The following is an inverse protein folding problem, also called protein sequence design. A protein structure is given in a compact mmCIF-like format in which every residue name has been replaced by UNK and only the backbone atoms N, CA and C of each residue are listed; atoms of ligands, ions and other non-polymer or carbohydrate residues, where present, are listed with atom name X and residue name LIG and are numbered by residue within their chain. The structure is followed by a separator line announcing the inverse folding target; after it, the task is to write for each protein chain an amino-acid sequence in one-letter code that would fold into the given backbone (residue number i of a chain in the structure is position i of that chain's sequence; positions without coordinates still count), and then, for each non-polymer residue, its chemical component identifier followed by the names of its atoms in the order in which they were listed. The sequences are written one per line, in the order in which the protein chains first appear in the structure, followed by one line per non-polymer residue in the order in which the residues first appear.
data_IF_543749338668
#
_entry.id   IF_543749338668
#
_cell.length_a   1.000
_cell.length_b   1.000
_cell.length_c   1.000
_cell.angle_alpha   90.00
_cell.angle_beta   90.00
_cell.angle_gamma   90.00
#
_symmetry.space_group_name_H-M   'P 1'
#
loop_
_entity.id
_entity.type
_entity.pdbx_description
1 polymer ?
#
# COMPACT_ATOMS: atom_id res chain seq x y z
N UNK A 1 -2.74 -25.11 5.18
CA UNK A 1 -2.35 -23.14 4.60
C UNK A 1 -2.96 -23.53 3.44
N UNK A 2 -3.98 -22.26 2.83
CA UNK A 2 -4.30 -21.53 1.43
C UNK A 2 -2.90 -20.74 1.08
N UNK A 3 -2.35 -20.98 -0.11
CA UNK A 3 -1.22 -19.95 -0.35
C UNK A 3 -1.88 -18.55 -0.78
N UNK A 4 -1.74 -17.49 0.20
CA UNK A 4 -2.62 -16.19 -0.06
C UNK A 4 -1.96 -15.50 -1.82
N UNK A 5 -2.78 -14.74 -2.26
CA UNK A 5 -2.50 -13.88 -3.25
C UNK A 5 -1.47 -12.82 -2.94
N UNK A 6 -0.49 -12.25 -2.98
CA UNK A 6 0.16 -10.69 -2.82
C UNK A 6 0.38 -9.91 -3.67
N UNK A 7 0.88 -8.90 -3.44
CA UNK A 7 0.96 -7.58 -3.89
C UNK A 7 2.28 -6.71 -3.00
N UNK A 8 2.78 -5.62 -3.75
CA UNK A 8 3.85 -5.04 -3.18
C UNK A 8 3.81 -3.88 -3.59
N UNK A 9 4.02 -2.71 -2.68
CA UNK A 9 4.59 -1.15 -2.78
C UNK A 9 5.49 -0.89 -3.14
N UNK A 10 5.82 0.18 -3.91
CA UNK A 10 7.10 0.99 -4.17
C UNK A 10 6.89 2.40 -4.17
N UNK A 11 8.28 2.64 -3.35
CA UNK A 11 8.80 4.27 -3.60
C UNK A 11 9.23 4.49 -5.47
N UNK A 12 9.15 5.13 -5.46
CA UNK A 12 9.74 5.98 -6.61
C UNK A 12 11.31 6.46 -6.79
N UNK A 13 11.92 5.88 -7.14
CA UNK A 13 13.33 6.61 -7.18
C UNK A 13 13.38 8.10 -7.00
N UNK A 14 14.44 8.65 -6.01
CA UNK A 14 14.65 10.15 -6.26
C UNK A 14 16.34 10.36 -6.67
N UNK A 15 17.13 9.42 -6.37
CA UNK A 15 18.44 9.50 -6.96
C UNK A 15 18.85 8.01 -7.59
N UNK A 16 20.02 8.29 -8.48
CA UNK A 16 20.42 7.20 -9.32
C UNK A 16 20.28 5.89 -8.16
N UNK A 17 20.73 6.25 -7.12
CA UNK A 17 21.33 4.79 -6.10
C UNK A 17 19.54 4.04 -5.53
N UNK A 18 18.60 5.21 -5.70
CA UNK A 18 17.39 4.64 -5.38
C UNK A 18 16.82 3.63 -6.29
N UNK A 19 17.40 4.20 -7.42
CA UNK A 19 16.77 3.96 -9.06
C UNK A 19 17.10 2.49 -9.20
N UNK A 20 18.63 1.45 -8.62
CA UNK A 20 19.02 0.43 -8.67
C UNK A 20 18.63 -0.59 -7.43
N UNK A 21 18.32 0.24 -6.31
CA UNK A 21 17.90 -0.45 -5.21
C UNK A 21 15.81 -0.98 -5.47
N UNK A 22 15.07 0.32 -6.55
CA UNK A 22 13.86 -0.47 -6.70
C UNK A 22 14.02 -1.15 -7.66
N UNK A 23 15.13 -1.03 -8.96
CA UNK A 23 14.88 -2.50 -9.67
C UNK A 23 15.80 -3.67 -9.11
N UNK A 24 16.47 -3.65 -7.83
CA UNK A 24 16.82 -4.65 -7.03
C UNK A 24 15.66 -5.77 -6.72
N UNK A 25 14.56 -4.65 -5.88
CA UNK A 25 13.22 -5.33 -5.33
C UNK A 25 12.33 -5.79 -6.32
N UNK A 26 12.57 -4.92 -7.52
CA UNK A 26 11.61 -5.54 -8.73
C UNK A 26 12.03 -6.93 -8.89
N UNK A 27 12.82 -6.94 -9.12
CA UNK A 27 13.76 -7.83 -9.73
C UNK A 27 13.42 -9.56 -8.43
N UNK A 28 13.75 -9.21 -7.63
CA UNK A 28 13.80 -9.90 -6.48
C UNK A 28 12.24 -10.33 -6.17
N UNK A 29 11.46 -9.56 -6.35
CA UNK A 29 9.81 -9.79 -6.19
C UNK A 29 9.01 -10.29 -7.19
N UNK A 30 9.52 -9.68 -8.60
CA UNK A 30 8.44 -9.81 -9.27
C UNK A 30 8.27 -11.55 -9.67
N UNK A 31 9.30 -12.49 -9.88
CA UNK A 31 8.98 -13.47 -9.51
C UNK A 31 8.08 -14.77 -8.64
N UNK A 32 8.03 -13.80 -7.48
CA UNK A 32 6.56 -14.32 -6.32
C UNK A 32 5.30 -14.21 -7.31
N UNK A 33 5.37 -13.53 -9.07
CA UNK A 33 3.54 -13.37 -9.27
C UNK A 33 2.69 -12.82 -8.50
N UNK A 34 2.67 -11.43 -8.48
CA UNK A 34 2.06 -10.47 -7.63
C UNK A 34 0.84 -9.76 -8.51
N UNK A 35 -0.11 -10.13 -7.70
CA UNK A 35 -1.35 -9.88 -8.51
C UNK A 35 -1.34 -8.35 -9.08
N UNK A 36 -0.71 -7.50 -7.96
CA UNK A 36 -0.08 -6.05 -8.64
C UNK A 36 1.12 -5.68 -7.57
N UNK A 37 1.37 -4.66 -8.24
CA UNK A 37 2.22 -3.56 -7.35
C UNK A 37 1.99 -2.42 -7.58
N UNK A 38 1.99 -1.52 -6.40
CA UNK A 38 1.55 -0.18 -6.71
C UNK A 38 3.06 0.91 -6.51
N UNK A 39 2.74 2.24 -6.83
CA UNK A 39 3.90 3.13 -6.77
C UNK A 39 3.46 3.96 -6.40
N UNK A 40 4.24 4.70 -5.30
CA UNK A 40 3.80 5.66 -4.23
C UNK A 40 3.85 6.97 -4.40
N UNK A 41 3.14 8.22 -4.56
CA UNK A 41 3.27 9.09 -4.79
C UNK A 41 3.43 10.19 -3.86
N UNK A 42 4.12 10.58 -3.98
CA UNK A 42 4.96 12.07 -2.52
C UNK A 42 4.31 12.94 -2.36
N UNK A 43 4.42 12.82 -1.00
CA UNK A 43 3.13 14.07 -0.20
C UNK A 43 3.47 15.17 -0.69
N UNK A 44 2.41 15.89 -0.84
CA UNK A 44 2.20 17.41 -1.77
C UNK A 44 2.93 17.20 -3.31
N UNK A 45 2.47 16.32 -3.89
CA UNK A 45 2.65 15.54 -5.62
C UNK A 45 4.24 15.65 -5.59
N UNK A 46 5.24 15.75 -4.29
CA UNK A 46 6.39 16.24 -4.84
C UNK A 46 7.51 15.03 -5.72
N UNK A 47 6.33 14.22 -6.04
CA UNK A 47 7.61 13.00 -6.93
C UNK A 47 5.96 12.65 -8.41
N UNK A 48 5.58 13.28 -8.98
CA UNK A 48 4.53 13.22 -9.90
C UNK A 48 5.61 12.77 -11.36
N UNK A 49 6.55 13.71 -11.34
CA UNK A 49 7.19 12.39 -12.72
C UNK A 49 7.67 11.67 -12.52
N UNK A 50 8.25 11.39 -11.61
CA UNK A 50 9.00 10.55 -10.83
C UNK A 50 8.08 9.19 -10.85
N UNK A 51 7.11 9.08 -10.40
CA UNK A 51 5.56 8.19 -9.95
C UNK A 51 5.50 7.74 -11.75
N UNK A 52 4.91 8.92 -12.26
CA UNK A 52 5.00 8.55 -13.80
C UNK A 52 6.25 7.83 -14.65
N UNK A 53 6.95 8.12 -14.22
CA UNK A 53 8.14 8.09 -15.18
C UNK A 53 8.26 6.19 -14.94
N UNK A 54 8.25 5.83 -13.48
CA UNK A 54 8.48 4.63 -12.67
C UNK A 54 6.97 3.82 -13.22
N UNK A 55 6.43 4.26 -12.90
CA UNK A 55 4.70 4.01 -12.61
C UNK A 55 4.75 3.04 -14.76
N UNK A 56 4.92 3.65 -15.83
CA UNK A 56 5.48 3.18 -17.34
C UNK A 56 6.57 2.56 -17.42
N UNK A 57 7.63 2.55 -16.90
CA UNK A 57 8.93 2.01 -17.02
C UNK A 57 8.57 0.51 -16.87
N UNK A 58 8.00 0.04 -15.24
CA UNK A 58 7.73 -0.89 -14.49
C UNK A 58 6.60 -1.79 -15.48
N UNK A 59 5.54 -1.25 -15.82
CA UNK A 59 4.82 -2.16 -16.17
C UNK A 59 4.89 -2.31 -17.94
N UNK A 60 5.79 -1.34 -18.53
CA UNK A 60 6.54 -2.05 -19.85
C UNK A 60 7.53 -2.93 -19.75
N UNK A 61 8.78 -2.70 -18.66
CA UNK A 61 9.92 -3.86 -18.75
C UNK A 61 9.53 -5.20 -17.99
N UNK A 62 8.29 -5.12 -17.14
CA UNK A 62 8.03 -6.16 -16.49
C UNK A 62 6.40 -6.91 -16.98
N UNK A 63 5.92 -6.30 -17.60
CA UNK A 63 4.49 -6.55 -17.91
C UNK A 63 3.65 -6.76 -16.35
N UNK A 64 4.31 -6.44 -15.26
CA UNK A 64 3.44 -6.57 -13.89
C UNK A 64 2.08 -5.47 -14.13
N UNK A 65 1.05 -6.03 -13.66
CA UNK A 65 -0.14 -5.08 -12.81
C UNK A 65 0.47 -4.29 -12.17
N UNK A 66 0.50 -2.64 -12.54
CA UNK A 66 1.16 -1.54 -12.10
C UNK A 66 -0.20 -0.48 -11.72
N UNK A 67 0.08 -0.71 -10.15
CA UNK A 67 -0.96 0.73 -9.60
C UNK A 67 -0.61 1.73 -9.55
N UNK A 68 -0.76 2.89 -10.04
CA UNK A 68 -0.20 4.45 -9.75
C UNK A 68 -1.42 5.01 -8.69
N UNK A 69 -0.42 5.65 -7.56
CA UNK A 69 -1.01 6.53 -7.33
C UNK A 69 -1.13 7.51 -7.38
N UNK A 70 -2.73 7.95 -7.02
CA UNK A 70 -2.74 9.13 -7.45
C UNK A 70 -3.66 9.93 -6.81
N UNK A 71 -3.08 11.63 -6.54
CA UNK A 71 -3.38 12.02 -5.38
C UNK A 71 -4.68 13.90 -6.20
N UNK A 72 -5.44 14.26 -5.28
CA UNK A 72 -5.89 15.36 -5.45
C UNK A 72 -5.50 16.45 -4.95
N UNK A 73 -3.84 16.68 -4.29
CA UNK A 73 -3.59 17.83 -4.13
C UNK A 73 -2.45 18.72 -4.67
N UNK A 74 -2.66 19.68 -4.45
CA UNK A 74 -1.87 20.64 -5.14
C UNK A 74 -2.06 20.51 -7.04
N UNK A 75 -2.99 20.26 -7.20
CA UNK A 75 -3.95 19.91 -8.49
C UNK A 75 -5.00 20.66 -9.10
N UNK A 76 -5.36 20.67 -10.26
CA UNK A 76 -6.77 20.81 -11.19
C UNK A 76 -7.29 20.17 -11.03
N UNK A 77 -8.60 19.85 -11.01
CA UNK A 77 -9.21 18.40 -11.72
C UNK A 77 -8.69 18.35 -13.57
N UNK A 78 -8.60 19.18 -14.24
CA UNK A 78 -8.06 18.79 -15.27
C UNK A 78 -6.51 18.21 -15.32
N UNK A 79 -5.94 18.61 -14.84
CA UNK A 79 -4.36 17.97 -14.75
C UNK A 79 -4.61 16.77 -13.86
N UNK A 80 -5.24 16.80 -12.84
CA UNK A 80 -5.62 14.94 -12.23
C UNK A 80 -5.65 14.36 -13.20
N UNK A 81 -6.70 14.69 -14.30
CA UNK A 81 -7.36 13.45 -14.91
C UNK A 81 -6.55 13.49 -16.22
N UNK A 82 -5.43 14.38 -16.59
CA UNK A 82 -4.75 14.25 -17.46
C UNK A 82 -3.63 13.60 -16.78
N UNK A 83 -3.34 13.33 -16.13
CA UNK A 83 -2.22 12.38 -15.54
C UNK A 83 -3.09 10.95 -15.49
N UNK A 84 -4.11 10.78 -15.14
CA UNK A 84 -5.02 9.55 -14.91
C UNK A 84 -4.76 9.17 -16.42
N UNK A 85 -5.23 9.52 -17.53
CA UNK A 85 -5.31 9.62 -18.94
C UNK A 85 -3.70 9.30 -19.42
N UNK A 86 -2.67 9.93 -19.22
CA UNK A 86 -1.68 9.01 -19.09
C UNK A 86 -1.09 7.76 -18.90
N UNK A 87 -1.16 7.51 -17.42
CA UNK A 87 -0.95 6.17 -17.17
C UNK A 87 -2.49 5.16 -18.21
N UNK A 88 -3.18 5.32 -18.06
CA UNK A 88 -4.34 4.24 -18.99
C UNK A 88 -3.38 4.30 -20.47
N UNK A 89 -2.94 5.34 -21.44
CA UNK A 89 -1.96 5.63 -22.35
C UNK A 89 -0.71 4.77 -22.41
N UNK A 90 -0.49 4.84 -21.39
CA UNK A 90 1.04 3.89 -21.09
C UNK A 90 0.68 2.23 -20.52
N UNK A 91 -0.98 1.97 -21.01
CA UNK A 91 -1.77 0.66 -20.45
C UNK A 91 -1.52 0.03 -19.07
N UNK A 92 -1.45 1.36 -18.17
CA UNK A 92 -1.60 0.93 -16.59
C UNK A 92 -3.47 1.36 -16.35
N UNK A 93 -4.01 0.05 -16.16
CA UNK A 93 -5.46 0.05 -15.61
C UNK A 93 -5.87 0.52 -14.30
N UNK A 94 -4.38 0.02 -13.55
CA UNK A 94 -5.22 0.04 -11.80
C UNK A 94 -4.48 1.81 -10.90
N UNK A 95 -5.44 2.14 -10.25
CA UNK A 95 -5.07 3.37 -9.76
C UNK A 95 -5.47 3.28 -7.96
N UNK A 96 -3.91 3.79 -7.39
CA UNK A 96 -4.55 3.83 -5.75
C UNK A 96 -4.97 5.62 -5.26
N UNK A 97 -6.48 5.70 -5.73
CA UNK A 97 -6.96 7.12 -5.28
C UNK A 97 -7.00 7.79 -4.12
N UNK A 98 -5.73 8.84 -3.82
CA UNK A 98 -5.95 9.17 -2.56
C UNK A 98 -6.07 10.88 -2.45
N UNK A 99 -6.78 11.27 -1.41
CA UNK A 99 -6.56 12.39 -0.96
C UNK A 99 -5.16 13.30 -1.41
N UNK A 100 -3.82 12.51 -0.63
CA UNK A 100 -3.09 12.97 -0.59
C UNK A 100 -2.23 14.11 0.67
N UNK A 101 -1.09 13.89 0.87
CA UNK A 101 -0.66 14.80 1.98
C UNK A 101 -0.55 15.94 1.45
N UNK A 102 -1.36 17.11 2.68
CA UNK A 102 -0.11 18.49 2.58
C UNK A 102 0.95 18.62 2.43
N UNK A 103 0.92 19.81 1.97
CA UNK A 103 2.26 20.44 1.96
C UNK A 103 3.10 20.09 3.07
N UNK A 104 4.53 19.89 3.23
CA UNK A 104 4.89 19.78 4.60
C UNK A 104 4.97 21.63 5.10
N UNK A 105 4.63 21.59 5.94
CA UNK A 105 4.66 23.02 7.05
C UNK A 105 2.78 23.70 6.80
N UNK A 106 2.43 22.98 6.05
CA UNK A 106 0.71 23.61 6.07
C UNK A 106 0.29 23.59 7.16
N UNK A 107 -0.78 23.83 7.52
CA UNK A 107 -2.10 23.91 8.33
C UNK A 107 -3.12 22.98 7.86
N UNK A 108 -2.70 21.86 7.35
CA UNK A 108 -3.83 21.01 6.91
C UNK A 108 -3.90 20.87 5.41
N UNK A 109 -5.13 20.04 4.99
CA UNK A 109 -5.33 19.65 3.78
C UNK A 109 -5.93 21.10 2.77
N UNK A 110 -5.61 21.52 1.96
CA UNK A 110 -6.46 22.11 1.21
C UNK A 110 -6.79 22.04 -0.35
N UNK A 111 -7.69 22.27 -0.75
CA UNK A 111 -7.93 21.81 -2.21
C UNK A 111 -7.34 23.05 -2.83
N UNK A 112 -7.25 22.50 -4.34
CA UNK A 112 -7.05 23.64 -5.42
C UNK A 112 -8.25 24.36 -5.79
N UNK A 113 -8.28 25.84 -5.42
CA UNK A 113 -9.60 25.92 -6.17
C UNK A 113 -10.48 25.68 -7.47
N UNK A 114 -9.84 24.60 -8.11
CA UNK A 114 -10.01 24.41 -9.34
C UNK A 114 -9.71 23.01 -9.22
N UNK A 115 -9.65 22.29 -8.05
CA UNK A 115 -9.00 20.54 -8.04
C UNK A 115 -10.26 19.70 -7.39
N UNK A 116 -10.16 18.91 -7.04
CA UNK A 116 -10.98 17.86 -5.89
C UNK A 116 -10.95 18.18 -4.61
N UNK A 117 -12.14 18.20 -3.64
CA UNK A 117 -12.32 18.61 -2.84
C UNK A 117 -11.56 17.64 -1.96
N UNK A 118 -12.00 16.33 -2.13
CA UNK A 118 -11.66 15.40 -1.34
C UNK A 118 -11.53 13.82 -2.47
N UNK A 119 -11.10 12.86 -1.18
CA UNK A 119 -10.76 11.47 -2.70
C UNK A 119 -11.86 11.17 -3.07
N UNK A 120 -12.92 11.25 -2.73
CA UNK A 120 -14.49 10.65 -3.03
C UNK A 120 -15.10 11.44 -4.71
N UNK A 121 -14.92 12.92 -4.79
CA UNK A 121 -14.72 13.59 -5.64
C UNK A 121 -13.66 12.82 -7.01
N UNK A 122 -12.65 12.69 -6.60
CA UNK A 122 -11.43 12.05 -7.71
C UNK A 122 -11.80 10.69 -8.12
N UNK A 123 -12.34 9.87 -6.96
CA UNK A 123 -12.87 8.35 -6.99
C UNK A 123 -14.35 8.27 -7.86
N UNK A 124 -15.26 9.01 -8.11
CA UNK A 124 -15.89 8.97 -8.78
C UNK A 124 -15.88 9.78 -10.53
N UNK A 125 -14.83 10.74 -10.34
CA UNK A 125 -14.34 11.14 -11.86
C UNK A 125 -13.55 10.25 -12.35
N UNK A 126 -12.81 9.20 -11.14
CA UNK A 126 -11.99 8.16 -12.34
C UNK A 126 -13.17 6.96 -12.66
N UNK A 127 -13.78 6.75 -11.80
CA UNK A 127 -14.90 5.67 -12.26
C UNK A 127 -15.98 5.51 -13.67
N UNK A 128 -16.11 7.17 -13.81
CA UNK A 128 -17.02 7.46 -14.59
C UNK A 128 -16.44 7.29 -15.78
N UNK A 129 -15.08 7.40 -16.10
CA UNK A 129 -14.37 7.23 -17.00
C UNK A 129 -14.37 5.58 -17.53
N UNK A 130 -14.34 4.94 -16.29
CA UNK A 130 -14.92 3.43 -16.96
C UNK A 130 -13.07 2.62 -17.26
N UNK A 131 -12.07 3.51 -17.27
CA UNK A 131 -10.80 2.70 -17.41
C UNK A 131 -9.74 2.17 -16.17
N UNK A 132 -10.70 2.52 -15.59
CA UNK A 132 -9.58 2.07 -14.04
C UNK A 132 -10.37 0.96 -13.04
N UNK A 133 -9.03 0.00 -12.42
CA UNK A 133 -9.60 -0.46 -11.58
C UNK A 133 -8.97 0.40 -10.10
N UNK A 134 -10.00 0.68 -9.07
CA UNK A 134 -9.92 1.89 -8.10
C UNK A 134 -9.21 1.35 -6.67
N UNK A 135 -7.62 1.30 -6.48
CA UNK A 135 -8.42 1.58 -4.89
C UNK A 135 -7.90 2.18 -3.93
N UNK A 136 -8.25 2.09 -2.60
CA UNK A 136 -8.20 3.36 -1.74
C UNK A 136 -7.46 2.75 -0.31
N UNK A 137 -6.99 4.00 0.09
CA UNK A 137 -6.25 3.88 1.27
C UNK A 137 -7.63 3.48 2.49
N UNK A 138 -7.44 2.70 3.73
CA UNK A 138 -8.18 2.51 4.83
C UNK A 138 -7.58 1.97 6.20
N UNK A 139 -7.97 2.44 6.90
CA UNK A 139 -7.32 2.59 8.73
C UNK A 139 -7.44 1.84 9.88
N UNK A 140 -7.17 0.57 9.77
CA UNK A 140 -8.00 -0.04 11.13
C UNK A 140 -7.90 0.61 12.58
N UNK A 141 -7.00 1.59 13.18
CA UNK A 141 -6.95 1.69 13.69
C UNK A 141 -8.07 3.22 14.01
N UNK A 142 -7.92 3.88 12.69
CA UNK A 142 -8.44 5.29 12.32
C UNK A 142 -7.55 6.49 11.83
N UNK A 143 -8.07 7.25 10.77
CA UNK A 143 -6.90 8.05 10.27
C UNK A 143 -6.61 9.04 11.65
N UNK A 144 -5.78 9.54 11.53
CA UNK A 144 -5.38 10.18 12.54
C UNK A 144 -6.02 11.72 12.27
N UNK A 145 -6.61 12.33 11.61
CA UNK A 145 -7.32 13.37 11.68
C UNK A 145 -8.98 13.25 11.60
N UNK A 146 -9.23 11.76 11.55
CA UNK A 146 -10.83 11.28 11.25
C UNK A 146 -11.23 11.31 13.42
N UNK A 147 -12.40 11.71 13.32
CA UNK A 147 -13.15 12.62 14.73
C UNK A 147 -13.22 10.96 15.50
N UNK A 148 -13.51 10.02 15.15
CA UNK A 148 -13.72 8.61 15.63
C UNK A 148 -13.36 7.23 14.21
N UNK A 149 -13.02 6.18 14.96
CA UNK A 149 -13.49 4.78 14.24
C UNK A 149 -14.38 5.03 13.12
N UNK A 150 -16.00 5.06 13.90
CA UNK A 150 -16.87 5.43 13.06
C UNK A 150 -17.10 5.93 11.92
N UNK A 151 -16.41 7.21 11.84
CA UNK A 151 -16.43 8.64 10.54
C UNK A 151 -15.70 7.85 9.65
N UNK A 152 -14.67 7.35 10.61
CA UNK A 152 -13.29 7.01 9.40
C UNK A 152 -14.02 5.70 8.36
N UNK A 153 -14.41 4.57 9.47
CA UNK A 153 -15.56 3.53 8.71
C UNK A 153 -16.69 4.02 7.64
N UNK A 154 -17.09 5.67 8.00
CA UNK A 154 -18.26 6.18 7.08
C UNK A 154 -17.32 6.55 6.09
N UNK A 155 -16.34 7.27 6.20
CA UNK A 155 -16.02 8.03 4.95
C UNK A 155 -15.19 6.71 4.15
N UNK A 156 -14.63 5.34 4.47
CA UNK A 156 -14.37 4.58 3.85
C UNK A 156 -15.65 3.87 2.47
N UNK A 157 -16.99 3.83 3.62
CA UNK A 157 -18.10 3.55 2.86
C UNK A 157 -18.01 4.55 1.67
N UNK A 158 -17.58 6.04 1.63
CA UNK A 158 -17.98 6.76 0.87
C UNK A 158 -17.39 6.83 -0.07
N UNK A 159 -16.13 6.28 -0.12
CA UNK A 159 -15.10 5.74 -1.52
C UNK A 159 -15.62 4.42 -2.06
N UNK A 160 -16.45 3.95 -1.09
CA UNK A 160 -16.43 2.06 -2.27
C UNK A 160 -17.94 2.71 -3.32
N UNK A 161 -18.72 3.59 -2.41
CA UNK A 161 -19.66 4.22 -3.17
C UNK A 161 -19.37 5.37 -3.84
N UNK A 162 -18.50 5.54 -4.49
CA UNK A 162 -18.01 6.66 -5.12
C UNK A 162 -17.34 5.93 -6.27
N UNK A 163 -17.04 4.56 -6.16
CA UNK A 163 -16.68 3.42 -7.39
C UNK A 163 -15.20 2.66 -7.10
N UNK A 164 -14.67 2.70 -5.45
CA UNK A 164 -13.56 2.39 -5.48
C UNK A 164 -14.34 0.91 -5.58
N UNK A 165 -13.09 -0.19 -5.87
CA UNK A 165 -13.72 -1.59 -6.13
C UNK A 165 -12.88 -2.55 -4.90
N UNK A 166 -11.42 -1.62 -3.90
CA UNK A 166 -10.90 -2.63 -3.22
C UNK A 166 -10.46 -1.98 -2.19
N UNK A 167 -10.08 -2.25 -0.90
CA UNK A 167 -9.15 -1.10 0.40
C UNK A 167 -8.20 -1.39 0.78
N UNK A 168 -7.08 -1.06 0.87
CA UNK A 168 -5.98 -1.13 0.97
C UNK A 168 -5.44 -0.72 2.73
N UNK A 169 -5.58 -1.35 3.52
CA UNK A 169 -4.69 -0.95 5.13
C UNK A 169 -3.86 -0.63 5.40
N UNK A 170 -3.67 0.73 6.15
CA UNK A 170 -2.74 1.05 6.44
C UNK A 170 -1.93 -0.15 7.34
N UNK A 171 -1.26 -0.38 7.56
CA UNK A 171 -0.26 -1.44 8.34
C UNK A 171 -0.76 -0.99 9.94
N UNK A 172 -0.53 -2.64 10.38
CA UNK A 172 -0.90 -2.90 11.51
C UNK A 172 0.05 -3.53 12.47
N UNK A 173 0.15 -3.79 13.98
CA UNK A 173 0.65 -5.37 14.49
C UNK A 173 0.02 -6.16 15.19
N UNK A 174 -1.06 -6.19 14.97
CA UNK A 174 -2.22 -7.49 15.71
C UNK A 174 -2.94 -7.71 14.67
N UNK A 175 -3.40 -9.29 14.41
CA UNK A 175 -4.64 -9.80 13.59
C UNK A 175 -6.07 -9.04 13.95
N UNK A 176 -6.10 -9.27 15.76
CA UNK A 176 -7.14 -8.71 16.13
C UNK A 176 -7.70 -7.34 15.52
N UNK A 177 -6.17 -6.22 15.52
CA UNK A 177 -6.90 -5.02 14.73
C UNK A 177 -7.69 -5.26 13.60
N UNK A 178 -6.52 -6.13 12.57
CA UNK A 178 -7.39 -6.07 11.14
C UNK A 178 -9.40 -6.54 11.73
N UNK A 179 -9.25 -7.62 12.16
CA UNK A 179 -10.42 -8.52 12.26
C UNK A 179 -11.27 -7.52 12.62
N UNK A 180 -11.75 -6.37 13.67
CA UNK A 180 -12.32 -5.87 14.10
C UNK A 180 -13.01 -4.70 13.33
N UNK A 181 -11.94 -4.40 12.60
CA UNK A 181 -11.94 -3.32 11.53
C UNK A 181 -13.04 -3.80 10.25
N UNK A 182 -12.77 -5.07 9.62
CA UNK A 182 -13.32 -5.81 8.88
C UNK A 182 -14.75 -5.82 9.15
N UNK A 183 -15.02 -6.60 10.32
CA UNK A 183 -16.43 -6.78 11.06
C UNK A 183 -17.01 -5.90 11.02
N UNK A 184 -16.36 -4.83 11.15
CA UNK A 184 -17.02 -3.08 11.51
C UNK A 184 -17.64 -2.70 10.14
N UNK A 185 -16.40 -2.57 9.12
CA UNK A 185 -17.02 -2.83 7.77
C UNK A 185 -17.89 -3.28 6.97
N UNK A 186 -18.12 -4.47 7.66
CA UNK A 186 -18.89 -5.51 6.84
C UNK A 186 -20.61 -4.91 7.81
N UNK A 187 -20.32 -4.97 9.18
CA UNK A 187 -21.44 -4.16 9.60
C UNK A 187 -21.99 -2.74 9.18
N UNK A 188 -20.97 -1.90 8.43
CA UNK A 188 -21.25 -0.61 7.83
C UNK A 188 -21.82 -1.09 6.45
N UNK A 189 -21.94 -2.21 5.95
CA UNK A 189 -22.51 -2.50 4.38
C UNK A 189 -21.19 -2.11 3.17
N UNK A 190 -20.08 -2.35 4.01
CA UNK A 190 -19.13 -2.48 3.03
C UNK A 190 -18.96 -3.66 2.33
N UNK A 191 -18.77 -3.74 1.39
CA UNK A 191 -18.79 -5.58 0.58
C UNK A 191 -17.87 -5.46 -0.54
N UNK A 192 -16.78 -4.51 -0.66
CA UNK A 192 -15.46 -4.51 -0.96
C UNK A 192 -14.54 -5.39 -0.05
N UNK A 193 -13.45 -6.48 -1.03
CA UNK A 193 -12.50 -6.31 -0.73
C UNK A 193 -11.77 -5.76 0.18
N UNK A 194 -11.24 -6.05 1.51
CA UNK A 194 -10.42 -5.21 2.44
C UNK A 194 -8.76 -6.11 2.41
N UNK A 195 -7.83 -5.35 1.61
CA UNK A 195 -6.71 -6.15 1.95
C UNK A 195 -6.06 -5.65 3.05
N UNK A 196 -5.12 -6.41 3.76
CA UNK A 196 -4.50 -6.24 4.93
C UNK A 196 -3.06 -5.63 4.44
N UNK A 197 -2.48 -4.20 4.68
CA UNK A 197 -1.79 -3.28 4.48
C UNK A 197 0.00 -4.19 5.73
N UNK A 198 0.99 -5.03 5.39
CA UNK A 198 2.13 -5.92 5.92
C UNK A 198 3.23 -4.73 5.39
N UNK A 199 3.66 -4.31 6.53
CA UNK A 199 5.04 -3.50 6.72
C UNK A 199 6.01 -4.48 7.81
N UNK A 200 6.82 -5.09 6.70
CA UNK A 200 8.03 -5.99 7.29
C UNK A 200 9.41 -5.13 8.28
N UNK A 201 9.25 -5.12 9.13
CA UNK A 201 10.00 -4.77 10.28
C UNK A 201 11.36 -4.74 9.68
N UNK A 202 12.02 -3.94 8.53
CA UNK A 202 13.41 -3.82 7.92
C UNK A 202 14.61 -3.14 9.37
N UNK A 203 14.46 -1.93 9.97
CA UNK A 203 14.75 -1.66 11.28
C UNK A 203 13.63 -0.60 11.82
N UNK A 204 13.73 -1.21 13.16
CA UNK A 204 12.73 -0.97 14.51
C UNK A 204 12.53 0.60 15.00
N UNK A 205 13.87 1.23 15.27
CA UNK A 205 13.64 2.25 15.36
C UNK A 205 13.37 3.43 13.86
N UNK A 206 12.87 2.98 12.45
CA UNK A 206 12.53 3.52 11.59
C UNK A 206 11.01 3.51 11.78
N UNK A 207 10.52 1.48 11.99
CA UNK A 207 9.24 1.32 11.88
C UNK A 207 8.52 2.11 12.74
N UNK A 208 9.23 1.98 14.70
CA UNK A 208 8.22 3.01 14.82
C UNK A 208 8.23 3.92 14.78
N UNK A 209 9.02 5.10 14.07
CA UNK A 209 8.45 6.70 13.83
C UNK A 209 7.56 6.80 12.90
N UNK A 210 8.06 6.00 12.06
CA UNK A 210 6.93 5.64 10.64
C UNK A 210 5.03 4.99 11.41
N UNK A 211 5.27 4.39 12.42
CA UNK A 211 3.95 3.63 12.95
C UNK A 211 3.73 4.87 13.52
N UNK A 212 4.39 5.73 14.59
CA UNK A 212 4.03 6.69 14.94
C UNK A 212 3.14 7.89 14.30
N UNK A 213 3.72 8.00 13.09
CA UNK A 213 3.61 9.08 12.41
C UNK A 213 2.25 9.03 11.53
N UNK A 214 2.02 7.56 11.13
CA UNK A 214 0.82 6.81 10.55
C UNK A 214 -0.25 6.62 11.53
N UNK A 215 -0.44 7.02 12.70
CA UNK A 215 -1.07 6.91 13.88
C UNK A 215 -1.25 5.80 14.55
N UNK A 216 -0.44 4.46 13.99
CA UNK A 216 -0.62 2.90 14.31
C UNK A 216 0.23 2.70 15.58
N UNK A 217 -0.77 1.89 16.33
CA UNK A 217 -0.65 1.84 17.71
C UNK A 217 0.84 0.65 17.74
N UNK A 218 1.74 0.75 18.61
CA UNK A 218 2.57 0.09 19.01
C UNK A 218 2.63 -0.79 19.92
N UNK A 219 2.13 -1.70 20.20
CA UNK A 219 2.40 -3.16 21.53
C UNK A 219 3.27 -3.11 22.27
N UNK A 220 3.16 -2.84 23.76
CA UNK A 220 4.24 -2.21 24.50
C UNK A 220 4.96 -3.81 24.39
N UNK A 221 5.06 -5.36 23.98
CA UNK A 221 5.47 -6.28 24.36
C UNK A 221 6.47 -6.27 22.98
N UNK A 222 6.21 -5.64 22.36
CA UNK A 222 7.17 -5.31 20.71
C UNK A 222 8.26 -4.50 20.98
N UNK A 223 7.88 -3.38 21.27
CA UNK A 223 9.69 -2.97 21.98
C UNK A 223 10.21 -3.45 22.57
N UNK A 224 9.98 -4.39 23.92
CA UNK A 224 10.70 -4.86 24.28
C UNK A 224 11.39 -6.49 23.82
N UNK A 225 10.54 -6.98 22.73
CA UNK A 225 11.14 -7.84 21.97
C UNK A 225 12.22 -7.45 20.83
N UNK A 226 12.07 -6.12 20.26
CA UNK A 226 13.34 -5.79 19.21
C UNK A 226 14.19 -5.27 20.11
N UNK A 227 14.01 -4.58 21.07
CA UNK A 227 15.55 -4.22 21.88
C UNK A 227 16.25 -5.64 22.81
N UNK A 228 15.73 -6.54 22.61
CA UNK A 228 16.33 -7.74 22.58
C UNK A 228 17.04 -8.13 21.89
N UNK A 229 16.57 -8.74 20.64
CA UNK A 229 16.60 -9.10 19.54
C UNK A 229 17.70 -8.59 18.72
N UNK A 230 17.80 -6.84 18.72
CA UNK A 230 19.29 -6.08 18.13
C UNK A 230 20.20 -5.99 19.07
N UNK A 231 19.94 -6.63 20.75
CA UNK A 231 21.42 -6.69 21.72
C UNK A 231 21.72 -7.82 21.04
N UNK A 232 20.59 -9.18 20.76
CA UNK A 232 21.11 -10.21 20.35
C UNK A 232 21.76 -10.63 19.10
N UNK A 233 21.83 -9.61 17.97
CA UNK A 233 22.16 -9.52 16.76
C UNK A 233 21.14 -10.42 16.09
N UNK A 234 19.94 -10.33 16.60
CA UNK A 234 18.63 -11.42 15.93
C UNK A 234 17.35 -10.69 15.22
N UNK A 235 17.57 -9.05 14.69
CA UNK A 235 16.79 -8.61 14.03
C UNK A 235 15.78 -9.42 13.06
N UNK A 236 16.45 -9.78 12.16
CA UNK A 236 16.12 -10.12 10.42
C UNK A 236 15.23 -10.99 11.40
N UNK A 237 15.62 -12.36 12.13
CA UNK A 237 14.97 -13.63 12.63
C UNK A 237 13.80 -13.27 13.28
N UNK A 238 13.14 -12.35 14.31
CA UNK A 238 12.54 -11.94 14.82
C UNK A 238 11.82 -11.19 13.98
N UNK A 239 12.15 -10.40 12.95
CA UNK A 239 11.24 -9.58 11.93
C UNK A 239 10.49 -10.50 11.07
N UNK A 240 10.87 -11.53 10.66
CA UNK A 240 10.90 -12.13 9.74
C UNK A 240 9.89 -13.48 10.42
N UNK A 241 10.13 -13.96 11.72
CA UNK A 241 9.51 -14.21 12.46
C UNK A 241 7.40 -13.51 12.68
N UNK A 242 8.00 -12.47 13.46
CA UNK A 242 6.44 -11.92 13.68
C UNK A 242 5.71 -11.22 12.38
N UNK A 243 6.40 -11.00 11.17
CA UNK A 243 5.48 -10.73 10.08
C UNK A 243 5.29 -11.82 9.52
N UNK A 244 5.78 -13.30 9.77
CA UNK A 244 4.96 -14.43 9.20
C UNK A 244 4.17 -14.41 10.02
N UNK A 245 4.24 -14.61 11.60
CA UNK A 245 2.89 -15.28 12.36
C UNK A 245 1.47 -14.09 12.25
N UNK A 246 1.85 -13.14 12.10
CA UNK A 246 0.99 -11.69 11.46
C UNK A 246 0.52 -12.66 10.14
N UNK A 247 0.81 -12.53 9.10
CA UNK A 247 0.52 -13.07 7.83
C UNK A 247 -0.70 -14.30 8.06
N UNK A 248 0.09 -15.59 8.88
CA UNK A 248 -0.59 -16.81 9.26
C UNK A 248 -1.75 -16.35 9.99
N UNK A 249 -1.92 -15.90 10.69
CA UNK A 249 -3.22 -15.53 11.55
C UNK A 249 -4.11 -14.65 10.29
N UNK A 250 -3.88 -14.07 9.84
CA UNK A 250 -5.21 -13.04 8.97
C UNK A 250 -5.21 -14.28 7.61
N UNK A 251 -4.46 -14.98 7.15
CA UNK A 251 -4.76 -16.20 6.15
C UNK A 251 -5.61 -17.42 7.08
N UNK A 252 -5.41 -17.65 8.47
CA UNK A 252 -6.45 -18.79 9.37
C UNK A 252 -7.47 -17.37 9.67
N UNK A 253 -7.86 -16.54 9.42
CA UNK A 253 -9.12 -15.56 9.88
C UNK A 253 -9.61 -15.45 8.19
N UNK A 254 -9.09 -16.06 7.45
CA UNK A 254 -10.24 -15.99 5.98
C UNK A 254 -9.58 -14.67 5.46
N UNK A 255 -8.27 -14.61 5.23
CA UNK A 255 -7.84 -13.58 4.70
C UNK A 255 -7.00 -14.34 3.37
N UNK A 256 -7.32 -13.86 1.45
CA UNK A 256 -6.81 -14.06 0.92
C UNK A 256 -5.98 -13.51 0.21
N UNK A 257 -5.86 -12.13 0.53
CA UNK A 257 -5.07 -11.16 -0.35
C UNK A 257 -4.18 -10.41 0.43
N UNK A 258 -2.60 -10.48 -0.09
CA UNK A 258 -1.61 -9.95 1.53
C UNK A 258 -1.19 -8.61 0.55
N UNK A 259 -1.14 -7.28 1.25
CA UNK A 259 -0.43 -5.98 0.40
C UNK A 259 0.96 -5.38 1.32
N UNK A 260 2.36 -5.88 0.80
CA UNK A 260 3.48 -5.69 1.83
C UNK A 260 4.18 -4.34 1.39
N UNK A 261 4.05 -3.67 2.07
CA UNK A 261 4.91 -2.05 1.94
C UNK A 261 6.26 -2.84 2.14
N UNK A 262 6.78 -2.42 1.04
CA UNK A 262 8.44 -3.04 0.87
C UNK A 262 9.70 -2.14 1.08
N UNK A 263 9.14 -0.77 1.31
CA UNK A 263 10.30 0.31 1.16
C UNK A 263 11.17 0.45 0.73
N UNK A 264 11.18 -0.33 -1.18
CA UNK A 264 12.08 -1.01 -1.60
C UNK A 264 13.37 -1.67 -1.21
N UNK A 265 12.79 -2.41 -0.11
CA UNK A 265 14.09 -3.75 0.67
C UNK A 265 13.30 -4.90 0.20
N UNK A 266 13.74 -5.76 -0.57
CA UNK A 266 12.90 -6.98 -0.79
C UNK A 266 13.46 -7.81 0.08
N UNK A 267 14.44 -8.31 1.07
CA UNK A 267 14.94 -9.21 1.30
C UNK A 267 13.66 -9.88 2.42
N UNK A 268 13.32 -8.71 3.29
CA UNK A 268 12.51 -9.43 4.14
C UNK A 268 10.90 -9.84 3.97
N UNK A 269 10.37 -9.18 2.77
CA UNK A 269 9.60 -9.55 2.08
C UNK A 269 9.54 -10.94 1.55
N UNK A 270 10.42 -10.78 0.91
CA UNK A 270 10.70 -12.47 -0.24
C UNK A 270 10.30 -13.63 1.00
N UNK A 271 11.58 -12.82 2.45
CA UNK A 271 11.44 -14.41 3.21
C UNK A 271 10.19 -14.80 3.88
N UNK A 272 9.32 -13.59 4.09
CA UNK A 272 7.92 -13.72 4.56
C UNK A 272 7.44 -14.30 3.74
N UNK A 273 7.06 -14.03 2.47
CA UNK A 273 6.82 -14.87 1.34
C UNK A 273 7.09 -16.38 1.38
N UNK A 274 8.04 -16.60 1.11
CA UNK A 274 8.48 -17.84 1.32
C UNK A 274 7.93 -18.88 2.47
N UNK A 275 8.38 -17.98 3.82
CA UNK A 275 7.56 -19.01 4.64
C UNK A 275 6.22 -19.00 4.89
N UNK A 276 5.21 -18.46 3.87
CA UNK A 276 3.62 -18.38 3.30
C UNK A 276 3.53 -19.25 2.28
N UNK A 277 4.50 -20.16 1.65
CA UNK A 277 4.59 -21.15 1.02
C UNK A 277 3.89 -20.47 -0.49
N UNK A 278 4.74 -18.82 -1.05
CA UNK A 278 4.71 -17.85 -2.03
C UNK A 278 6.11 -18.61 -2.59
N UNK A 279 5.71 -19.46 -3.79
CA UNK A 279 7.13 -19.78 -3.85
C UNK A 279 7.72 -18.63 -5.85
N UNK A 280 8.61 -18.80 -6.52
CA UNK A 280 8.86 -17.90 -7.87
C UNK A 280 8.07 -18.80 -8.42
N UNK A 281 7.19 -18.61 -9.66
CA UNK A 281 6.85 -19.42 -10.69
C UNK A 281 7.98 -19.68 -11.61
N UNK A 282 8.23 -20.80 -11.50
CA UNK A 282 9.28 -21.43 -12.71
C UNK A 282 8.53 -21.64 -14.01
N UNK A 283 9.39 -20.82 -15.02
CA UNK A 283 9.13 -20.93 -16.28
C UNK A 283 9.85 -21.75 -16.89
N UNK A 284 8.83 -22.64 -17.87
CA UNK A 284 9.73 -23.19 -18.75
C UNK A 284 11.51 -23.04 -19.80
N UNK A 285 11.09 -21.89 -19.61
CA UNK A 285 11.79 -20.53 -20.18
C UNK A 285 12.95 -20.86 -19.38
N UNK A 286 13.03 -20.77 -18.01
CA UNK A 286 13.84 -20.60 -16.84
C UNK A 286 14.51 -22.00 -16.65
N UNK A 287 14.03 -23.24 -17.59
CA UNK A 287 14.57 -24.66 -17.44
C UNK A 287 15.53 -25.30 -18.54
N UNK A 288 15.36 -24.27 -19.58
CA UNK A 288 16.03 -24.45 -21.09
C UNK A 288 17.33 -23.93 -21.35
#
# INVERSE_FOLDING_TARGET
MKTPRISFEFFPPKTLEASFRLWDTVHTLSPLDPRFVSVTYGAGGTTRELTREAVGTLHKATGLNVAAHLTCVDASREETLAIADQFATAGVSEIVALRGDPPKGSNGFTPHPQGFGDSCELISALAETGKFTIRVGAYPEKHPEAADSRADIDWLKRKIDAGATEAITQFFFEADTFFRFRDACVAAGINAPIIPGILPIENWTGARKFATSCGTQIPAWLDDCFDKAIRDDRHDLLATALATELCSDLIEGGVEDLHFYTLNRPELTRDVCHALGVTPRVTLRDVA
#
